data_IF_911849527132
#
_entry.id   IF_911849527132
#
_cell.length_a   1.000
_cell.length_b   1.000
_cell.length_c   1.000
_cell.angle_alpha   90.00
_cell.angle_beta   90.00
_cell.angle_gamma   90.00
#
_symmetry.space_group_name_H-M   'P 1'
#
loop_
_entity.id
_entity.type
_entity.pdbx_description
1 polymer ?
#
# COMPACT_ATOMS: atom_id res chain seq x y z
N UNK A 1 -18.81 2.15 -26.93
CA UNK A 1 -18.42 2.68 -25.75
C UNK A 1 -16.58 2.69 -25.39
N UNK A 2 -15.98 3.67 -25.81
CA UNK A 2 -14.76 3.60 -25.54
C UNK A 2 -14.31 3.37 -23.83
N UNK A 3 -13.40 2.35 -23.28
CA UNK A 3 -13.18 1.64 -22.48
C UNK A 3 -12.02 3.31 -22.55
N UNK A 4 -12.71 3.73 -21.57
CA UNK A 4 -11.38 4.87 -20.95
C UNK A 4 -9.72 4.25 -20.23
N UNK A 5 -9.28 4.15 -20.61
CA UNK A 5 -8.04 3.57 -20.27
C UNK A 5 -7.48 4.85 -19.09
N UNK A 6 -7.05 4.17 -18.21
CA UNK A 6 -6.62 5.04 -17.32
C UNK A 6 -5.25 4.82 -16.45
N UNK A 7 -4.16 6.08 -16.12
CA UNK A 7 -3.24 5.58 -15.28
C UNK A 7 -3.02 4.64 -14.93
N UNK A 8 -2.26 3.84 -14.65
CA UNK A 8 -1.89 3.34 -13.03
C UNK A 8 -1.28 3.80 -11.76
N UNK A 9 -1.48 5.21 -11.94
CA UNK A 9 -0.82 6.49 -11.20
C UNK A 9 -2.16 5.99 -9.84
N UNK A 10 -1.69 6.08 -8.45
CA UNK A 10 -2.31 6.21 -7.74
C UNK A 10 -2.15 7.32 -6.58
N UNK A 11 -3.14 7.83 -6.61
CA UNK A 11 -3.27 9.14 -5.96
C UNK A 11 -3.09 8.98 -4.44
N UNK A 12 -2.12 10.11 -3.64
CA UNK A 12 -1.80 9.81 -2.40
C UNK A 12 -2.59 9.77 -1.18
N UNK A 13 -3.40 10.50 -1.51
CA UNK A 13 -5.12 10.25 -0.74
C UNK A 13 -5.77 9.34 -0.61
N UNK A 14 -6.10 8.65 -1.94
CA UNK A 14 -6.76 7.56 -2.28
C UNK A 14 -6.01 6.40 -1.84
N UNK A 15 -4.84 6.43 -1.72
CA UNK A 15 -3.74 5.26 -1.00
C UNK A 15 -4.41 5.18 0.21
N UNK A 16 -3.82 6.01 1.28
CA UNK A 16 -4.40 6.27 2.40
C UNK A 16 -5.73 6.16 2.84
N UNK A 17 -6.52 6.77 2.07
CA UNK A 17 -7.95 6.59 2.17
C UNK A 17 -8.13 4.86 2.38
N UNK A 18 -7.75 4.17 1.30
CA UNK A 18 -8.40 2.77 1.25
C UNK A 18 -7.19 1.91 2.42
N UNK A 19 -5.95 2.49 2.41
CA UNK A 19 -5.15 1.89 4.01
C UNK A 19 -6.09 2.30 5.31
N UNK A 20 -6.32 3.08 5.92
CA UNK A 20 -6.78 3.65 7.00
C UNK A 20 -8.36 2.66 7.08
N UNK A 21 -9.57 2.87 5.95
CA UNK A 21 -10.55 2.30 6.15
C UNK A 21 -10.82 0.81 5.93
N UNK A 22 -9.79 0.33 5.45
CA UNK A 22 -9.14 -1.63 5.56
C UNK A 22 -8.46 -1.66 7.06
N UNK A 23 -8.08 -0.77 7.78
CA UNK A 23 -7.28 -1.05 9.33
C UNK A 23 -6.17 -1.68 8.11
N UNK A 24 -5.39 -1.22 7.12
CA UNK A 24 -3.88 -2.05 6.64
C UNK A 24 -3.81 -2.92 5.60
N UNK A 25 -5.62 -3.70 5.30
CA UNK A 25 -5.53 -5.10 4.79
C UNK A 25 -5.06 -4.77 3.31
N UNK A 26 -5.74 -3.53 3.04
CA UNK A 26 -5.35 -3.00 1.37
C UNK A 26 -4.02 -3.06 1.17
N UNK A 27 -3.07 -3.17 1.69
CA UNK A 27 -1.57 -2.98 1.38
C UNK A 27 -1.01 -4.60 1.13
N UNK A 28 -1.93 -5.46 1.13
CA UNK A 28 -1.61 -6.34 0.93
C UNK A 28 -1.87 -6.57 -1.35
N UNK A 29 -3.57 -6.65 -1.25
CA UNK A 29 -3.78 -5.88 -2.57
C UNK A 29 -3.07 -5.49 -3.39
N UNK A 30 -2.58 -3.81 -2.70
CA UNK A 30 -1.85 -3.12 -3.26
C UNK A 30 -0.21 -3.79 -3.44
N UNK A 31 0.16 -4.33 -2.64
CA UNK A 31 1.45 -5.37 -3.04
C UNK A 31 1.54 -6.35 -4.18
N UNK A 32 0.47 -6.60 -3.85
CA UNK A 32 0.30 -7.79 -4.51
C UNK A 32 -0.11 -7.12 -6.26
N UNK A 33 -0.69 -6.36 -6.58
CA UNK A 33 -0.28 -5.34 -7.71
C UNK A 33 0.93 -5.11 -8.10
N UNK A 34 1.70 -4.48 -7.26
CA UNK A 34 3.35 -4.24 -7.91
C UNK A 34 4.16 -5.32 -7.81
N UNK A 35 4.07 -6.70 -6.93
CA UNK A 35 4.63 -7.71 -7.23
C UNK A 35 4.51 -8.08 -9.03
N UNK A 36 3.25 -8.50 -9.37
CA UNK A 36 2.78 -9.10 -10.38
C UNK A 36 3.43 -8.14 -11.18
N UNK A 37 3.35 -6.27 -11.88
CA UNK A 37 3.94 -5.87 -12.34
C UNK A 37 5.65 -6.24 -12.38
N UNK A 38 5.80 -6.64 -11.36
CA UNK A 38 7.48 -6.08 -11.33
C UNK A 38 8.07 -7.76 -11.51
N UNK A 39 7.12 -9.18 -11.13
CA UNK A 39 7.10 -10.30 -11.90
C UNK A 39 7.14 -10.23 -13.35
N UNK A 40 6.30 -9.46 -13.93
CA UNK A 40 5.80 -9.45 -15.75
C UNK A 40 6.85 -8.66 -16.23
N UNK A 41 7.66 -7.45 -15.89
CA UNK A 41 8.28 -6.84 -16.47
C UNK A 41 9.21 -7.48 -16.12
N UNK A 42 10.28 -8.44 -15.20
CA UNK A 42 11.58 -8.63 -14.73
C UNK A 42 11.50 -9.92 -15.32
N UNK A 43 10.42 -10.56 -15.32
CA UNK A 43 10.44 -12.62 -15.89
C UNK A 43 10.69 -12.81 -14.93
N UNK A 44 10.25 -12.83 -13.52
CA UNK A 44 10.91 -13.54 -12.26
C UNK A 44 9.74 -15.08 -11.96
N UNK A 45 10.76 -15.94 -11.94
CA UNK A 45 10.06 -16.80 -11.61
C UNK A 45 9.34 -16.75 -9.73
N UNK A 46 8.81 -15.54 -9.45
CA UNK A 46 7.79 -15.64 -8.03
C UNK A 46 6.42 -15.85 -7.84
N UNK A 47 5.64 -15.72 -6.97
CA UNK A 47 4.32 -16.01 -6.94
C UNK A 47 4.01 -14.47 -6.16
N UNK A 48 3.38 -13.58 -6.89
CA UNK A 48 3.06 -12.25 -6.44
C UNK A 48 2.41 -12.31 -4.74
N UNK A 49 1.27 -13.39 -4.73
CA UNK A 49 0.63 -13.35 -3.94
C UNK A 49 1.39 -13.40 -2.71
N UNK A 50 2.14 -14.68 -2.85
CA UNK A 50 3.23 -15.06 -1.57
C UNK A 50 3.90 -14.00 -0.88
N UNK A 51 4.32 -13.16 -1.41
CA UNK A 51 5.13 -11.81 -1.55
C UNK A 51 4.73 -10.49 -0.72
N UNK A 52 3.31 -10.75 -1.07
CA UNK A 52 2.17 -9.61 -0.55
C UNK A 52 1.47 -9.90 0.89
N UNK A 53 1.57 -11.07 0.98
CA UNK A 53 0.83 -12.39 2.32
C UNK A 53 2.33 -11.59 3.39
N UNK A 54 3.49 -11.91 2.67
CA UNK A 54 4.73 -11.71 3.53
C UNK A 54 5.42 -10.26 3.23
N UNK A 55 4.99 -9.48 2.84
CA UNK A 55 4.95 -7.94 3.10
C UNK A 55 6.30 -7.45 4.02
N UNK A 56 6.04 -8.17 5.23
CA UNK A 56 7.01 -7.54 6.45
C UNK A 56 8.79 -8.27 5.54
N UNK A 57 8.48 -9.49 4.92
CA UNK A 57 9.68 -10.02 4.72
C UNK A 57 10.49 -9.65 3.47
N UNK A 58 9.31 -9.04 2.50
CA UNK A 58 9.37 -8.84 1.20
C UNK A 58 9.56 -7.30 0.49
N UNK A 59 8.99 -6.39 1.80
CA UNK A 59 9.21 -5.11 1.57
C UNK A 59 10.47 -4.17 1.12
N UNK A 60 11.21 -4.82 1.87
CA UNK A 60 12.76 -4.24 1.21
C UNK A 60 13.12 -4.35 -0.36
N UNK A 61 12.68 -5.99 -0.51
CA UNK A 61 13.36 -6.30 -2.28
C UNK A 61 12.29 -5.32 -2.72
N UNK A 62 11.11 -4.85 -2.62
CA UNK A 62 10.13 -4.07 -3.37
C UNK A 62 10.38 -3.24 -3.39
N UNK A 63 10.90 -2.38 -1.94
CA UNK A 63 11.42 -0.76 -2.41
C UNK A 63 12.78 -1.16 -3.44
N UNK A 64 13.64 -1.68 -3.29
CA UNK A 64 14.97 -1.59 -3.63
C UNK A 64 14.32 -1.65 -5.56
N UNK A 65 13.61 -2.36 -5.79
CA UNK A 65 13.02 -2.41 -6.91
C UNK A 65 12.29 -1.90 -7.84
N UNK A 66 11.13 -1.13 -6.95
CA UNK A 66 10.61 0.16 -7.58
C UNK A 66 11.65 2.09 -7.25
N UNK A 67 12.61 1.65 -6.71
CA UNK A 67 13.12 2.97 -6.35
C UNK A 67 14.34 2.81 -7.54
N UNK A 68 14.94 1.65 -7.78
CA UNK A 68 15.37 1.72 -9.25
C UNK A 68 14.85 1.90 -10.45
N UNK A 69 13.53 1.72 -10.87
CA UNK A 69 12.62 1.59 -11.51
C UNK A 69 12.61 3.52 -11.81
N UNK A 70 12.25 3.99 -11.08
CA UNK A 70 12.28 5.41 -10.81
C UNK A 70 13.25 6.25 -11.09
N UNK A 71 14.50 5.62 -10.59
CA UNK A 71 15.48 6.22 -10.51
C UNK A 71 15.71 6.23 -12.12
N UNK A 72 15.73 5.24 -12.76
CA UNK A 72 15.94 4.50 -14.32
C UNK A 72 15.34 5.77 -14.78
N UNK A 73 14.20 6.87 -14.80
CA UNK A 73 13.09 7.64 -14.82
C UNK A 73 13.14 8.93 -14.90
N UNK A 74 14.77 9.29 -14.06
CA UNK A 74 15.12 10.34 -13.74
C UNK A 74 14.16 10.99 -12.57
N UNK A 75 14.01 9.98 -11.44
CA UNK A 75 13.57 10.43 -10.27
C UNK A 75 14.61 10.69 -9.32
N UNK A 76 15.14 11.79 -8.85
CA UNK A 76 16.18 11.97 -8.47
C UNK A 76 16.38 12.25 -6.64
N UNK A 77 15.05 11.82 -5.98
CA UNK A 77 15.08 11.61 -4.95
C UNK A 77 15.64 10.29 -4.34
N UNK A 78 16.52 10.39 -4.08
CA UNK A 78 16.91 9.27 -3.35
C UNK A 78 16.50 8.50 -2.05
N UNK A 79 15.30 7.39 -1.86
CA UNK A 79 15.05 6.92 -0.69
C UNK A 79 15.97 6.00 -0.71
N UNK A 80 15.94 5.30 0.83
CA UNK A 80 16.88 4.03 1.18
C UNK A 80 15.61 3.50 1.44
N UNK A 81 15.44 2.00 1.01
CA UNK A 81 14.91 0.93 0.82
C UNK A 81 14.93 0.71 2.48
N UNK A 82 16.00 0.33 3.27
CA UNK A 82 16.47 -0.04 4.24
C UNK A 82 15.53 1.11 5.67
N UNK A 83 15.83 2.06 5.18
CA UNK A 83 14.78 3.56 6.07
C UNK A 83 13.20 2.94 6.42
N UNK A 84 12.64 3.15 4.89
CA UNK A 84 11.31 2.55 4.73
C UNK A 84 10.97 1.32 5.38
N UNK A 85 11.93 0.16 5.11
CA UNK A 85 11.72 -1.13 5.34
C UNK A 85 11.49 -1.06 7.18
N UNK A 86 12.56 -0.06 8.15
CA UNK A 86 12.82 -0.20 9.22
C UNK A 86 11.52 0.49 9.67
N UNK A 87 11.17 1.89 9.78
CA UNK A 87 9.67 1.87 10.02
C UNK A 87 8.58 0.98 10.05
N UNK A 88 8.98 0.62 8.53
CA UNK A 88 7.57 -0.37 8.74
C UNK A 88 7.34 -1.42 9.99
N UNK A 89 8.72 -1.70 10.01
CA UNK A 89 8.95 -3.00 11.27
C UNK A 89 8.37 -2.42 12.24
N UNK A 90 8.89 -1.17 12.82
CA UNK A 90 8.59 -0.85 13.62
C UNK A 90 7.09 -0.40 13.97
N UNK A 91 6.12 -0.15 13.20
CA UNK A 91 4.76 -0.19 13.35
C UNK A 91 4.47 -1.71 13.35
N UNK A 92 4.74 -2.77 12.50
CA UNK A 92 4.75 -4.02 13.06
C UNK A 92 4.64 -4.38 14.54
N UNK A 93 5.92 -4.15 15.14
CA UNK A 93 6.25 -4.39 16.34
C UNK A 93 5.21 -3.44 17.31
N UNK A 94 4.87 -2.08 17.03
CA UNK A 94 3.88 -1.34 18.02
C UNK A 94 2.62 -1.85 17.79
N UNK A 95 2.12 -2.36 16.55
CA UNK A 95 0.97 -3.79 16.52
C UNK A 95 0.56 -4.31 17.81
N UNK A 96 1.89 -4.39 18.49
CA UNK A 96 1.59 -5.64 19.88
C UNK A 96 1.39 -5.09 21.10
N UNK A 97 1.07 -3.72 21.06
CA UNK A 97 0.66 -2.62 22.29
C UNK A 97 -0.41 -3.07 22.55
N UNK A 98 -0.66 -3.20 23.88
CA UNK A 98 -1.88 -2.92 24.65
C UNK A 98 -3.34 -2.71 24.41
N UNK A 99 -4.53 -2.54 24.54
CA UNK A 99 -5.64 -1.70 23.94
C UNK A 99 -5.78 -0.54 24.54
N UNK A 100 -5.98 0.72 23.64
CA UNK A 100 -6.06 0.51 22.52
C UNK A 100 -4.79 1.42 21.53
N UNK A 101 -3.75 0.75 22.49
CA UNK A 101 -2.12 1.77 21.52
C UNK A 101 -2.06 1.13 20.21
N UNK A 102 -2.32 -0.49 20.15
CA UNK A 102 -2.15 -0.97 18.96
C UNK A 102 -2.34 -0.27 17.89
N UNK A 103 -3.51 0.87 17.98
CA UNK A 103 -3.82 1.40 16.62
C UNK A 103 -2.78 2.71 16.08
N UNK A 104 -2.18 2.94 16.76
CA UNK A 104 -1.05 3.46 15.82
C UNK A 104 -0.43 2.97 15.04
N UNK A 105 -0.36 1.32 14.91
CA UNK A 105 0.39 0.67 13.84
C UNK A 105 -0.61 0.67 12.77
N UNK A 106 -1.71 1.89 12.37
CA UNK A 106 -2.57 1.81 11.38
C UNK A 106 -1.89 3.13 10.48
N UNK A 107 -0.57 4.03 10.97
CA UNK A 107 0.59 5.02 10.60
C UNK A 107 1.29 3.97 9.68
N UNK A 108 1.36 2.83 9.88
CA UNK A 108 2.12 1.64 8.68
C UNK A 108 2.30 2.51 7.29
N UNK A 109 1.16 2.90 7.44
CA UNK A 109 1.57 3.54 5.45
C UNK A 109 1.99 4.35 5.54
N UNK A 110 2.58 5.33 6.24
CA UNK A 110 3.39 6.58 6.54
C UNK A 110 4.81 5.84 5.24
N UNK A 111 5.82 4.80 6.10
CA UNK A 111 6.69 4.69 5.10
C UNK A 111 6.54 3.96 3.98
N UNK A 112 5.03 3.31 3.28
CA UNK A 112 5.20 3.16 2.20
C UNK A 112 4.40 4.32 1.00
N UNK A 113 4.51 5.38 1.78
CA UNK A 113 4.06 6.38 1.01
C UNK A 113 5.55 6.83 -0.27
N UNK A 114 6.30 6.70 0.72
CA UNK A 114 7.45 7.08 -0.07
C UNK A 114 7.80 6.03 -1.45
N UNK A 115 7.49 4.68 -1.09
CA UNK A 115 6.99 3.79 -2.46
C UNK A 115 6.33 3.92 -3.35
N UNK A 116 5.08 4.89 -3.00
CA UNK A 116 4.02 5.12 -3.28
C UNK A 116 4.55 6.35 -4.49
N UNK A 117 4.92 7.43 -3.81
CA UNK A 117 5.43 8.29 -4.17
C UNK A 117 6.26 7.87 -5.88
N UNK A 118 7.38 7.37 -5.31
CA UNK A 118 8.28 6.33 -6.30
C UNK A 118 7.88 5.86 -7.72
N UNK A 119 6.99 5.05 -7.17
CA UNK A 119 5.79 4.29 -8.28
C UNK A 119 4.69 5.15 -9.15
N UNK A 120 4.27 6.23 -8.19
CA UNK A 120 3.64 7.30 -9.13
C UNK A 120 4.11 8.18 -10.04
N UNK A 121 5.68 8.48 -9.90
CA UNK A 121 6.98 9.41 -10.38
C UNK A 121 6.62 8.52 -11.96
N UNK A 122 7.32 7.05 -11.30
CA UNK A 122 7.60 6.17 -12.88
C UNK A 122 6.24 5.82 -13.83
N UNK A 123 4.99 5.72 -13.18
CA UNK A 123 3.79 5.65 -13.60
C UNK A 123 3.39 7.12 -14.75
N UNK A 124 3.59 8.29 -14.21
CA UNK A 124 3.87 9.28 -14.61
C UNK A 124 4.54 9.27 -15.93
N UNK A 125 5.55 8.95 -15.93
CA UNK A 125 6.47 9.27 -17.00
C UNK A 125 6.30 8.06 -18.38
N UNK A 126 5.59 6.99 -17.89
CA UNK A 126 5.71 6.30 -18.42
C UNK A 126 3.99 6.28 -19.05
N UNK A 127 3.38 6.89 -18.91
CA UNK A 127 1.83 6.88 -19.67
C UNK A 127 1.59 8.50 -19.05
N UNK A 128 1.93 9.20 -19.57
CA UNK A 128 2.17 10.54 -19.41
C UNK A 128 0.63 11.23 -19.72
N UNK A 129 -0.22 10.81 -21.00
CA UNK A 129 -1.07 11.17 -21.63
C UNK A 129 -2.33 9.97 -21.56
N UNK A 130 -2.64 8.98 -20.34
CA UNK A 130 -3.48 8.89 -19.33
C UNK A 130 -4.28 9.55 -18.29
N UNK A 131 -5.36 9.87 -18.47
CA UNK A 131 -5.77 10.24 -16.66
C UNK A 131 -5.75 9.91 -15.56
N UNK A 132 -5.18 10.30 -14.53
CA UNK A 132 -5.33 10.03 -13.39
C UNK A 132 -7.10 9.61 -12.72
N UNK A 133 -6.95 8.20 -12.15
CA UNK A 133 -8.54 8.09 -11.90
C UNK A 133 -8.56 8.24 -10.64
N UNK A 134 -9.24 9.84 -10.61
CA UNK A 134 -9.50 10.50 -8.98
C UNK A 134 -10.81 9.56 -8.18
N UNK A 135 -11.55 9.19 -9.18
CA UNK A 135 -12.34 8.10 -7.86
C UNK A 135 -12.58 7.12 -8.26
N UNK A 136 -12.95 6.12 -6.92
CA UNK A 136 -13.67 5.24 -6.50
C UNK A 136 -13.97 4.14 -7.54
N UNK A 137 -12.96 3.06 -7.65
CA UNK A 137 -13.95 1.96 -8.66
C UNK A 137 -14.77 1.27 -7.86
N UNK A 138 -15.51 0.12 -8.17
CA UNK A 138 -16.66 -0.62 -7.61
C UNK A 138 -15.77 -1.04 -6.52
N UNK A 139 -14.68 -2.10 -6.80
CA UNK A 139 -13.88 -2.65 -6.23
C UNK A 139 -13.12 -2.14 -5.50
N UNK A 140 -12.75 -0.76 -4.87
CA UNK A 140 -12.07 0.10 -4.05
C UNK A 140 -13.00 0.33 -3.11
N UNK A 141 -14.55 0.72 -3.82
CA UNK A 141 -15.68 1.00 -2.51
C UNK A 141 -16.19 -0.25 -1.87
N UNK A 142 -15.63 -1.56 -2.81
CA UNK A 142 -16.18 -2.96 -1.93
C UNK A 142 -15.16 -2.91 -0.97
N UNK A 143 -13.64 -2.86 -0.94
CA UNK A 143 -12.54 -2.92 0.15
C UNK A 143 -13.41 -1.42 1.30
N UNK A 144 -13.75 -0.18 0.82
CA UNK A 144 -14.16 0.35 2.12
C UNK A 144 -15.18 -0.08 2.90
N UNK A 145 -16.31 -0.53 2.07
CA UNK A 145 -17.44 -1.17 2.93
C UNK A 145 -17.14 -2.40 3.83
N UNK A 146 -16.28 -3.30 3.47
CA UNK A 146 -15.91 -4.44 4.37
C UNK A 146 -15.14 -3.63 5.44
N UNK A 147 -14.33 -2.65 5.28
CA UNK A 147 -12.91 -1.94 5.79
C UNK A 147 -14.07 -1.26 7.29
N UNK A 148 -14.89 -0.34 6.73
CA UNK A 148 -16.14 0.01 7.50
C UNK A 148 -16.89 -0.71 8.40
N UNK A 149 -17.36 -2.36 8.11
CA UNK A 149 -18.00 -3.08 9.20
C UNK A 149 -16.85 -3.76 9.98
N UNK A 150 -15.66 -4.15 9.42
CA UNK A 150 -14.42 -4.55 10.74
C UNK A 150 -13.88 -2.73 11.34
N UNK A 151 -13.74 -2.08 11.00
CA UNK A 151 -14.00 -0.67 12.19
C UNK A 151 -15.13 -0.71 12.91
N UNK A 152 -16.41 -1.30 12.80
CA UNK A 152 -17.86 -1.06 13.71
C UNK A 152 -17.43 -2.29 14.48
N UNK A 153 -17.05 -3.20 14.56
CA UNK A 153 -16.20 -4.65 15.36
C UNK A 153 -15.34 -4.37 16.55
N UNK A 154 -14.49 -3.37 15.92
CA UNK A 154 -13.46 -3.15 16.55
C UNK A 154 -13.96 -2.54 17.59
N UNK A 155 -14.87 -1.23 17.35
CA UNK A 155 -15.56 -0.27 18.28
C UNK A 155 -16.19 -1.51 18.92
N UNK A 156 -16.87 -2.11 18.79
CA UNK A 156 -17.86 -2.85 19.19
C UNK A 156 -17.30 -3.55 20.71
N UNK A 157 -15.97 -4.33 20.15
CA UNK A 157 -15.20 -5.28 20.77
C UNK A 157 -14.11 -4.16 22.29
N UNK A 158 -13.69 -2.93 21.77
CA UNK A 158 -13.22 -1.70 22.75
C UNK A 158 -13.83 -1.25 23.75
N UNK A 159 -15.26 -1.20 23.40
CA UNK A 159 -16.31 -0.80 24.30
C UNK A 159 -16.52 -1.97 24.80
N UNK A 160 -16.88 -2.86 25.09
CA UNK A 160 -17.45 -4.27 25.46
C UNK A 160 -16.16 -4.74 26.52
N UNK A 161 -14.83 -4.74 25.75
CA UNK A 161 -13.52 -4.96 26.65
C UNK A 161 -13.08 -3.85 27.54
N UNK A 162 -13.88 -2.99 27.77
CA UNK A 162 -13.27 -2.05 28.81
C UNK A 162 -14.41 -1.83 29.80
N UNK A 163 -15.37 -2.90 29.71
CA UNK A 163 -16.59 -3.35 31.02
C UNK A 163 -16.17 -4.17 31.65
N UNK A 164 -14.82 -4.51 31.96
CA UNK A 164 -14.37 -5.72 32.79
C UNK A 164 -13.24 -4.79 33.59
#
# INVERSE_FOLDING_TARGET
MNQTTFSNVMPIWKFCTLYIFTGGVYQLAWAHKHWKFIKERENLKIRPWFRSLFLPFYLYSLCQKVFALAEEQGYRIKHSPFRVTLFYWIFIVLSRLADPLWLISIFSFIPLLTVVKALNYYWGQQQPNLPIREFFTGREIAWIVFGVILWLLIVIGLLAGGNV
#
